data_IF_280530233705
#
_entry.id   IF_280530233705
#
_cell.length_a   1.000
_cell.length_b   1.000
_cell.length_c   1.000
_cell.angle_alpha   90.00
_cell.angle_beta   90.00
_cell.angle_gamma   90.00
#
_symmetry.space_group_name_H-M   'P 1'
#
loop_
_entity.id
_entity.type
_entity.pdbx_description
1 polymer ?
#
# COMPACT_ATOMS: atom_id res chain seq x y z
N UNK A 1 -23.69 -2.62 -18.27
CA UNK A 1 -23.11 -3.16 -17.20
C UNK A 1 -21.34 -3.29 -16.55
N UNK A 2 -20.67 -3.15 -15.62
CA UNK A 2 -19.41 -3.35 -15.21
C UNK A 2 -19.60 -4.50 -14.35
N UNK A 3 -18.10 -4.65 -15.15
CA UNK A 3 -17.72 -6.09 -14.84
C UNK A 3 -17.46 -6.81 -13.45
N UNK A 4 -16.63 -5.51 -12.79
CA UNK A 4 -16.59 -5.29 -11.21
C UNK A 4 -17.45 -5.48 -10.50
N UNK A 5 -19.09 -4.86 -10.94
CA UNK A 5 -20.22 -5.07 -10.43
C UNK A 5 -21.01 -6.26 -9.77
N UNK A 6 -20.36 -6.85 -10.92
CA UNK A 6 -20.97 -8.66 -11.43
C UNK A 6 -20.20 -9.30 -10.13
N UNK A 7 -18.45 -9.02 -10.31
CA UNK A 7 -17.79 -9.67 -9.29
C UNK A 7 -18.14 -9.41 -7.78
N UNK A 8 -18.77 -7.93 -7.41
CA UNK A 8 -18.80 -7.75 -6.09
C UNK A 8 -20.35 -8.51 -5.31
N UNK A 9 -21.27 -9.52 -6.40
CA UNK A 9 -22.74 -9.93 -6.01
C UNK A 9 -22.10 -11.25 -5.27
N UNK A 10 -22.76 -11.55 -4.48
CA UNK A 10 -23.11 -12.78 -3.78
C UNK A 10 -23.51 -14.12 -4.58
N UNK A 11 -23.26 -14.94 -4.59
CA UNK A 11 -23.36 -16.08 -5.53
C UNK A 11 -24.95 -16.29 -5.73
N UNK A 12 -25.73 -16.00 -4.63
CA UNK A 12 -27.10 -16.12 -4.79
C UNK A 12 -27.63 -14.70 -5.41
N UNK A 13 -27.60 -13.74 -5.60
CA UNK A 13 -27.68 -12.68 -6.72
C UNK A 13 -27.34 -12.92 -7.83
N UNK A 14 -26.26 -13.43 -8.50
CA UNK A 14 -25.91 -13.86 -9.72
C UNK A 14 -26.83 -15.06 -10.14
N UNK A 15 -27.53 -15.75 -8.80
CA UNK A 15 -28.00 -16.79 -9.36
C UNK A 15 -29.35 -16.71 -9.94
N UNK A 16 -30.01 -15.59 -9.13
CA UNK A 16 -31.08 -14.76 -9.30
C UNK A 16 -31.18 -14.05 -10.95
N UNK A 17 -30.08 -13.50 -11.07
CA UNK A 17 -29.63 -13.09 -12.14
C UNK A 17 -29.88 -13.56 -13.81
N UNK A 18 -29.15 -14.77 -12.82
CA UNK A 18 -28.26 -15.47 -14.45
C UNK A 18 -30.25 -16.37 -14.59
N UNK A 19 -31.51 -17.10 -13.68
CA UNK A 19 -32.66 -17.24 -13.61
C UNK A 19 -33.45 -16.52 -14.49
N UNK A 20 -33.40 -15.35 -14.00
CA UNK A 20 -34.07 -13.94 -14.71
C UNK A 20 -33.88 -14.05 -16.13
N UNK A 21 -32.32 -14.46 -16.73
CA UNK A 21 -32.39 -14.25 -17.83
C UNK A 21 -32.38 -15.61 -18.73
N UNK A 22 -32.70 -16.17 -18.08
CA UNK A 22 -33.20 -18.01 -18.72
C UNK A 22 -31.64 -18.57 -19.31
N UNK A 23 -31.07 -18.87 -18.08
CA UNK A 23 -29.86 -19.32 -18.32
C UNK A 23 -29.79 -21.19 -17.64
N UNK A 24 -29.90 -21.92 -18.73
CA UNK A 24 -30.01 -23.14 -18.24
C UNK A 24 -29.12 -23.91 -17.29
N UNK A 25 -29.10 -24.51 -16.64
CA UNK A 25 -28.21 -25.40 -15.57
C UNK A 25 -27.77 -24.40 -14.45
N UNK A 26 -28.23 -23.00 -14.20
CA UNK A 26 -27.58 -21.72 -13.58
C UNK A 26 -27.17 -21.91 -12.16
N UNK A 27 -28.19 -23.21 -11.46
CA UNK A 27 -27.77 -23.68 -10.38
C UNK A 27 -26.28 -24.68 -9.93
N UNK A 28 -25.62 -25.14 -11.15
CA UNK A 28 -24.62 -26.19 -11.53
C UNK A 28 -23.16 -25.32 -11.46
N UNK A 29 -22.97 -24.11 -12.09
CA UNK A 29 -22.47 -23.62 -12.51
C UNK A 29 -21.64 -22.82 -11.36
N UNK A 30 -20.46 -22.89 -11.36
CA UNK A 30 -19.36 -22.17 -10.43
C UNK A 30 -19.37 -20.42 -10.64
N UNK A 31 -19.40 -19.74 -9.23
CA UNK A 31 -19.23 -18.27 -9.70
C UNK A 31 -18.98 -17.60 -11.00
N UNK A 32 -17.78 -18.29 -11.33
CA UNK A 32 -17.04 -17.24 -12.38
C UNK A 32 -17.95 -17.55 -14.00
N UNK A 33 -18.37 -19.48 -14.04
CA UNK A 33 -18.55 -19.91 -15.09
C UNK A 33 -20.16 -19.25 -14.90
N UNK A 34 -20.85 -19.22 -14.11
CA UNK A 34 -22.44 -18.12 -13.78
C UNK A 34 -22.08 -16.64 -14.36
N UNK A 35 -21.28 -15.57 -13.90
CA UNK A 35 -20.59 -14.53 -14.03
C UNK A 35 -20.65 -14.49 -16.02
N UNK A 36 -20.00 -15.53 -16.37
CA UNK A 36 -19.79 -15.53 -17.49
C UNK A 36 -20.77 -15.90 -18.62
N UNK A 37 -22.03 -16.98 -18.38
CA UNK A 37 -23.24 -17.16 -18.91
C UNK A 37 -23.73 -15.82 -19.11
N UNK A 38 -23.94 -15.01 -17.77
CA UNK A 38 -24.66 -13.85 -17.45
C UNK A 38 -24.16 -12.53 -18.68
N UNK A 39 -23.08 -12.23 -18.97
CA UNK A 39 -22.17 -11.42 -19.40
C UNK A 39 -22.66 -12.22 -20.68
N UNK A 40 -22.47 -12.96 -21.14
CA UNK A 40 -22.70 -13.75 -22.70
C UNK A 40 -24.25 -13.82 -23.19
N UNK A 41 -24.83 -13.65 -22.35
CA UNK A 41 -26.39 -13.24 -22.93
C UNK A 41 -26.81 -12.19 -22.92
N UNK A 42 -26.31 -10.99 -21.75
CA UNK A 42 -26.97 -9.74 -21.91
C UNK A 42 -25.81 -9.03 -23.08
N UNK A 43 -24.89 -9.52 -23.64
CA UNK A 43 -23.82 -8.60 -25.29
C UNK A 43 -24.95 -9.48 -26.00
N UNK A 44 -25.62 -11.02 -26.29
CA UNK A 44 -26.30 -11.19 -27.16
C UNK A 44 -27.65 -10.09 -27.14
N UNK A 45 -28.12 -9.67 -26.18
CA UNK A 45 -29.46 -8.48 -26.15
C UNK A 45 -28.67 -7.14 -26.38
N UNK A 46 -27.41 -6.99 -26.80
CA UNK A 46 -26.74 -5.62 -27.42
C UNK A 46 -26.60 -4.42 -26.14
N UNK A 47 -25.98 -4.98 -24.81
CA UNK A 47 -26.12 -4.43 -23.83
C UNK A 47 -24.11 -4.06 -23.68
N UNK A 48 -23.73 -3.14 -23.66
CA UNK A 48 -22.58 -2.81 -23.59
C UNK A 48 -21.70 -3.75 -22.60
N UNK A 49 -20.58 -4.30 -22.41
CA UNK A 49 -19.95 -4.81 -21.24
C UNK A 49 -18.72 -3.54 -21.07
N UNK A 50 -18.59 -3.11 -19.61
CA UNK A 50 -17.34 -2.58 -19.56
C UNK A 50 -16.70 -3.50 -18.26
N UNK A 51 -15.07 -3.23 -18.34
CA UNK A 51 -13.99 -3.69 -17.62
C UNK A 51 -13.57 -2.89 -17.23
N UNK A 52 -12.74 -3.10 -15.75
CA UNK A 52 -11.46 -2.25 -15.25
C UNK A 52 -10.16 -3.48 -14.87
N UNK A 53 -9.21 -2.62 -14.63
CA UNK A 53 -7.87 -3.60 -13.92
C UNK A 53 -6.41 -2.65 -14.44
N UNK A 54 -6.15 -2.85 -13.63
CA UNK A 54 -4.52 -2.65 -13.89
C UNK A 54 -3.60 -3.79 -15.02
N UNK A 55 -2.66 -2.90 -15.56
CA UNK A 55 -2.72 -3.55 -17.12
C UNK A 55 -1.24 -3.85 -16.32
N UNK A 56 -0.69 -5.26 -17.00
CA UNK A 56 0.72 -6.38 -17.17
C UNK A 56 0.73 -6.70 -18.72
N UNK A 57 1.85 -5.43 -19.01
CA UNK A 57 2.48 -6.02 -20.80
C UNK A 57 3.10 -7.14 -19.84
N UNK A 58 3.35 -8.19 -21.21
CA UNK A 58 3.59 -8.94 -21.16
C UNK A 58 5.19 -9.39 -22.19
N UNK A 59 6.31 -10.07 -22.34
CA UNK A 59 6.82 -9.85 -23.11
C UNK A 59 7.09 -9.97 -24.63
N UNK A 60 6.09 -10.71 -24.77
CA UNK A 60 5.30 -10.87 -26.41
C UNK A 60 4.73 -9.30 -26.77
N UNK A 61 4.33 -8.27 -26.04
CA UNK A 61 4.02 -7.01 -26.37
C UNK A 61 2.12 -6.83 -26.01
N UNK A 62 1.47 -7.70 -25.79
CA UNK A 62 0.11 -7.87 -25.11
C UNK A 62 0.47 -7.85 -23.98
N UNK A 63 -1.12 -7.67 -23.44
CA UNK A 63 -1.17 -7.52 -21.83
C UNK A 63 -2.51 -8.07 -21.71
N UNK A 64 -3.09 -8.18 -20.02
CA UNK A 64 -4.08 -8.30 -19.25
C UNK A 64 -4.30 -6.91 -18.37
N UNK A 65 -5.17 -7.19 -17.98
CA UNK A 65 -5.87 -5.98 -17.27
C UNK A 65 -6.35 -7.22 -15.89
N UNK A 66 -5.55 -6.55 -15.26
CA UNK A 66 -5.44 -7.87 -13.78
C UNK A 66 -6.75 -7.35 -12.52
N UNK A 67 -6.99 -7.68 -11.79
CA UNK A 67 -7.68 -7.59 -10.54
C UNK A 67 -6.92 -7.21 -9.05
N UNK A 68 -7.43 -6.24 -8.39
CA UNK A 68 -6.97 -5.75 -7.19
C UNK A 68 -7.63 -7.17 -6.18
N UNK A 69 -8.90 -7.21 -6.44
CA UNK A 69 -9.54 -8.76 -6.12
C UNK A 69 -9.03 -9.75 -6.03
N UNK A 70 -7.90 -10.04 -7.02
CA UNK A 70 -7.41 -11.30 -6.88
C UNK A 70 -5.76 -11.05 -6.73
N UNK A 71 -5.84 -9.99 -5.69
CA UNK A 71 -4.19 -9.88 -5.59
C UNK A 71 -3.21 -9.56 -7.03
N UNK A 72 -3.92 -9.17 -7.68
CA UNK A 72 -2.70 -8.83 -9.64
C UNK A 72 -2.50 -10.58 -10.02
N UNK A 73 -3.46 -11.26 -9.85
CA UNK A 73 -2.61 -12.79 -9.90
C UNK A 73 -3.41 -13.04 -11.35
N UNK A 74 -2.88 -13.72 -12.30
CA UNK A 74 -3.07 -14.20 -13.36
C UNK A 74 -4.86 -15.33 -13.39
N UNK A 75 -5.70 -14.91 -13.89
CA UNK A 75 -7.21 -15.36 -13.79
C UNK A 75 -7.87 -15.39 -15.05
N UNK A 76 -8.61 -16.09 -14.98
CA UNK A 76 -9.38 -16.48 -16.23
C UNK A 76 -10.37 -15.36 -16.54
N UNK A 77 -10.34 -14.43 -15.47
CA UNK A 77 -11.18 -13.55 -15.42
C UNK A 77 -10.76 -12.29 -15.75
N UNK A 78 -9.35 -12.40 -16.71
CA UNK A 78 -7.97 -11.04 -16.58
C UNK A 78 -8.61 -10.97 -18.42
N UNK A 79 -8.51 -9.91 -18.85
CA UNK A 79 -8.96 -8.72 -19.81
C UNK A 79 -7.95 -8.76 -20.78
N UNK A 80 -7.53 -9.38 -21.57
CA UNK A 80 -6.95 -9.19 -22.65
C UNK A 80 -6.68 -8.16 -23.49
N UNK A 81 -5.73 -6.81 -23.49
CA UNK A 81 -5.31 -5.99 -24.57
C UNK A 81 -4.11 -6.36 -25.60
N UNK A 82 -4.30 -5.55 -26.86
CA UNK A 82 -3.99 -5.77 -27.75
C UNK A 82 -2.36 -5.31 -28.03
N UNK A 83 -1.46 -5.50 -28.67
CA UNK A 83 0.12 -4.29 -28.63
C UNK A 83 -0.29 -3.56 -29.49
N UNK A 84 -1.38 -3.25 -30.35
CA UNK A 84 -1.68 -2.00 -31.00
C UNK A 84 -2.50 -1.33 -29.85
N UNK A 85 -3.46 -1.51 -28.98
CA UNK A 85 -4.12 -0.46 -28.05
C UNK A 85 -2.95 0.01 -27.60
N UNK A 86 -1.78 -0.77 -26.67
CA UNK A 86 -0.70 -0.74 -26.00
C UNK A 86 -0.09 0.46 -26.39
N UNK A 87 0.23 0.54 -27.70
CA UNK A 87 1.44 0.98 -28.78
C UNK A 87 0.48 2.48 -28.73
N UNK A 88 -0.58 2.11 -29.25
CA UNK A 88 -1.25 3.71 -29.08
C UNK A 88 -1.95 4.33 -28.49
N UNK A 89 -1.74 3.80 -27.18
CA UNK A 89 -2.02 4.96 -25.70
C UNK A 89 -0.98 4.83 -25.04
N UNK A 90 0.13 4.92 -25.50
CA UNK A 90 1.78 4.56 -24.88
C UNK A 90 1.29 3.83 -23.18
N UNK A 91 0.67 2.90 -22.94
CA UNK A 91 0.25 2.16 -21.78
C UNK A 91 1.30 1.60 -21.43
N UNK A 92 1.96 1.34 -20.07
CA UNK A 92 2.60 0.79 -19.48
C UNK A 92 2.13 -0.38 -18.26
N UNK A 93 2.58 -1.59 -17.63
CA UNK A 93 2.70 -2.19 -16.78
C UNK A 93 2.07 -1.06 -15.71
N UNK A 94 1.38 -1.31 -14.60
CA UNK A 94 0.53 -0.47 -13.76
C UNK A 94 -0.87 0.35 -14.02
N UNK A 95 -0.66 0.89 -15.47
CA UNK A 95 -1.86 1.88 -15.67
C UNK A 95 -3.18 0.88 -15.05
N UNK A 96 -4.03 1.95 -14.68
CA UNK A 96 -5.13 0.85 -14.33
C UNK A 96 -6.20 2.21 -15.48
N UNK A 97 -6.67 0.68 -16.12
CA UNK A 97 -7.80 1.04 -17.37
C UNK A 97 -9.27 0.72 -16.98
N UNK A 98 -9.84 1.62 -17.67
CA UNK A 98 -11.17 1.00 -17.95
C UNK A 98 -11.68 1.40 -19.46
N UNK A 99 -12.49 0.48 -19.93
CA UNK A 99 -13.07 0.07 -21.46
C UNK A 99 -13.82 -0.18 -21.61
N UNK A 100 -14.83 -0.33 -22.61
CA UNK A 100 -15.56 -1.19 -22.76
C UNK A 100 -14.97 -3.07 -23.35
N UNK A 101 -15.18 -3.77 -23.08
CA UNK A 101 -14.85 -5.52 -23.38
C UNK A 101 -15.91 -5.99 -23.72
N UNK A 102 -15.45 -6.98 -24.87
CA UNK A 102 -16.53 -8.13 -25.60
C UNK A 102 -16.10 -9.01 -25.01
N UNK A 103 -17.16 -10.29 -25.12
CA UNK A 103 -17.00 -11.40 -24.79
C UNK A 103 -16.10 -12.46 -25.77
N UNK A 104 -15.61 -13.56 -24.60
CA UNK A 104 -14.15 -14.23 -26.04
C UNK A 104 -15.34 -14.40 -26.97
N UNK A 105 -14.43 -14.60 -28.13
CA UNK A 105 -14.93 -15.88 -29.69
C UNK A 105 -14.99 -17.20 -29.42
N UNK A 106 -15.21 -18.04 -30.23
CA UNK A 106 -15.09 -19.47 -30.19
C UNK A 106 -13.45 -19.36 -30.14
N UNK A 107 -13.20 -19.93 -30.05
CA UNK A 107 -11.27 -20.69 -29.00
C UNK A 107 -10.91 -19.56 -28.09
N UNK A 108 -10.81 -18.65 -27.85
CA UNK A 108 -10.70 -17.13 -27.03
C UNK A 108 -11.12 -17.84 -25.56
N UNK A 109 -10.04 -17.31 -24.76
CA UNK A 109 -10.83 -17.86 -23.34
C UNK A 109 -10.83 -16.58 -22.35
N UNK A 110 -10.52 -15.53 -22.89
CA UNK A 110 -10.19 -14.05 -22.41
C UNK A 110 -11.53 -13.37 -22.94
N UNK A 111 -11.80 -12.37 -22.34
CA UNK A 111 -12.76 -10.92 -22.55
C UNK A 111 -11.47 -10.54 -22.99
N UNK A 112 -11.82 -9.37 -24.16
CA UNK A 112 -10.82 -8.91 -24.98
C UNK A 112 -11.02 -7.14 -24.58
N UNK A 113 -10.58 -6.46 -24.23
CA UNK A 113 -10.66 -4.86 -24.47
C UNK A 113 -10.70 -4.30 -25.71
N UNK A 114 -12.06 -3.60 -26.15
CA UNK A 114 -12.37 -2.91 -27.38
C UNK A 114 -11.75 -1.21 -28.04
N UNK A 115 -12.31 -0.98 -26.21
CA UNK A 115 -12.12 0.50 -26.30
C UNK A 115 -11.71 1.03 -24.89
N UNK A 116 -10.70 1.44 -25.16
CA UNK A 116 -10.22 1.96 -23.73
C UNK A 116 -10.67 3.70 -23.65
N UNK A 117 -11.71 3.51 -22.83
CA UNK A 117 -11.97 4.57 -22.17
C UNK A 117 -11.53 6.00 -21.06
N UNK A 118 -10.63 4.91 -20.27
CA UNK A 118 -9.86 5.95 -19.11
C UNK A 118 -8.77 5.51 -19.00
N UNK A 119 -7.65 6.72 -18.40
CA UNK A 119 -6.18 5.67 -17.95
C UNK A 119 -6.18 6.13 -17.07
N UNK A 120 -5.94 5.68 -15.71
CA UNK A 120 -5.88 6.38 -14.29
C UNK A 120 -6.64 6.87 -14.00
N UNK A 121 -7.91 6.79 -14.60
CA UNK A 121 -8.91 8.39 -14.11
C UNK A 121 -8.97 9.21 -15.03
N UNK A 122 -8.13 9.21 -16.07
CA UNK A 122 -8.14 10.30 -16.78
C UNK A 122 -8.32 10.17 -18.56
N UNK A 123 -8.60 11.12 -19.79
CA UNK A 123 -8.76 10.37 -20.98
C UNK A 123 -7.37 10.15 -21.35
N UNK A 124 -7.73 9.10 -22.19
CA UNK A 124 -6.55 8.17 -22.70
C UNK A 124 -5.60 8.95 -23.47
N UNK A 125 -5.89 10.11 -24.13
CA UNK A 125 -5.23 11.16 -25.01
C UNK A 125 -4.81 12.28 -23.91
N UNK A 126 -4.80 12.59 -22.40
CA UNK A 126 -3.93 13.26 -21.52
C UNK A 126 -3.17 12.51 -21.19
N UNK A 127 -3.40 11.22 -21.08
CA UNK A 127 -2.47 10.39 -20.46
C UNK A 127 -1.53 9.32 -21.25
N UNK A 128 -1.29 9.84 -22.59
CA UNK A 128 -0.15 9.54 -23.68
C UNK A 128 1.00 10.37 -23.40
N UNK A 129 0.84 11.70 -22.91
CA UNK A 129 1.52 12.56 -23.07
C UNK A 129 2.10 12.79 -21.93
N UNK A 130 2.06 12.14 -20.85
CA UNK A 130 2.74 12.31 -19.08
C UNK A 130 4.32 11.77 -19.13
N UNK A 131 5.08 12.50 -18.34
CA UNK A 131 6.27 12.27 -17.64
C UNK A 131 6.43 10.71 -17.18
N UNK A 132 7.39 9.94 -17.37
CA UNK A 132 7.24 8.56 -17.14
C UNK A 132 8.12 9.29 -15.97
N UNK A 133 7.25 8.61 -14.48
CA UNK A 133 8.16 8.36 -13.33
C UNK A 133 9.57 8.76 -12.76
N UNK A 134 10.33 8.11 -13.62
CA UNK A 134 11.93 7.67 -13.63
C UNK A 134 12.36 9.44 -13.84
N UNK A 135 11.45 10.18 -14.65
CA UNK A 135 12.05 11.63 -15.45
C UNK A 135 11.43 12.64 -14.21
N UNK A 136 10.45 12.30 -13.57
CA UNK A 136 10.27 13.27 -12.55
C UNK A 136 11.09 14.14 -11.60
N UNK A 137 10.70 15.48 -11.21
CA UNK A 137 12.03 15.74 -9.92
C UNK A 137 11.22 15.77 -8.47
N UNK A 138 12.66 15.15 -7.95
CA UNK A 138 12.05 14.26 -6.99
C UNK A 138 12.83 15.43 -5.80
N UNK A 139 11.42 15.53 -4.78
CA UNK A 139 11.43 16.65 -3.64
C UNK A 139 11.75 15.73 -2.08
N UNK A 140 11.99 16.36 -1.18
CA UNK A 140 11.97 16.15 0.34
C UNK A 140 10.92 16.29 0.65
N UNK A 141 10.26 15.69 1.42
CA UNK A 141 8.67 15.74 1.80
C UNK A 141 8.46 17.47 2.26
N UNK A 142 7.43 17.94 2.37
CA UNK A 142 6.99 19.30 2.82
C UNK A 142 5.56 19.44 3.06
N UNK A 143 4.70 18.44 2.70
CA UNK A 143 3.57 18.57 2.99
C UNK A 143 3.18 17.94 4.20
N UNK A 144 2.94 17.69 5.09
CA UNK A 144 2.08 16.51 6.44
C UNK A 144 0.87 15.80 6.00
N UNK A 145 1.20 14.60 6.67
CA UNK A 145 0.16 13.51 6.07
C UNK A 145 -0.06 13.68 8.06
N UNK A 146 -0.90 14.15 8.00
CA UNK A 146 -1.40 14.61 10.11
C UNK A 146 -2.02 13.56 9.94
N UNK A 147 -2.01 12.54 11.35
CA UNK A 147 -2.78 11.51 11.79
C UNK A 147 -3.90 12.11 13.06
N UNK A 148 -3.57 12.98 13.85
CA UNK A 148 -4.74 13.40 14.64
C UNK A 148 -5.97 13.18 13.99
N UNK A 149 -6.99 12.96 14.75
CA UNK A 149 -8.33 12.97 14.39
C UNK A 149 -8.95 13.35 15.56
N UNK A 150 -10.66 14.01 15.43
CA UNK A 150 -11.17 14.53 15.95
C UNK A 150 -12.00 13.04 16.68
N UNK A 151 -11.30 12.15 17.14
CA UNK A 151 -12.28 10.67 17.82
C UNK A 151 -11.29 10.84 19.00
N UNK A 152 -11.83 10.07 19.72
CA UNK A 152 -11.67 9.36 21.13
C UNK A 152 -10.97 7.90 21.38
N UNK A 153 -9.87 7.52 22.22
CA UNK A 153 -9.81 6.47 22.38
C UNK A 153 -7.97 6.14 21.83
N UNK A 154 -7.32 4.99 21.91
CA UNK A 154 -6.12 4.67 21.43
C UNK A 154 -5.43 5.16 20.31
N UNK A 155 -6.64 5.12 19.30
CA UNK A 155 -6.15 5.19 17.95
C UNK A 155 -5.47 6.18 17.47
N UNK A 156 -6.40 7.37 17.82
CA UNK A 156 -6.16 8.98 18.12
C UNK A 156 -5.11 9.15 18.82
N UNK A 157 -4.89 8.87 20.09
CA UNK A 157 -3.31 8.63 21.19
C UNK A 157 -2.37 7.92 19.94
N UNK A 158 -2.53 7.17 19.26
CA UNK A 158 -1.13 6.62 18.25
C UNK A 158 -0.75 7.65 17.27
N UNK A 159 -1.86 8.62 16.84
CA UNK A 159 -1.50 9.57 15.66
C UNK A 159 -0.91 10.50 15.89
N UNK A 160 -1.43 11.31 17.26
CA UNK A 160 -1.06 12.36 18.12
C UNK A 160 0.34 12.13 18.31
N UNK A 161 0.63 10.99 18.72
CA UNK A 161 1.83 11.08 19.11
C UNK A 161 3.28 10.80 17.56
N UNK A 162 2.52 10.33 16.80
CA UNK A 162 3.49 10.14 15.33
C UNK A 162 3.85 11.52 15.53
N UNK A 163 2.74 12.41 15.11
CA UNK A 163 2.50 13.58 14.44
C UNK A 163 3.70 14.77 15.48
N UNK A 164 3.41 14.01 16.56
CA UNK A 164 4.26 15.06 17.68
C UNK A 164 6.29 14.53 17.48
N UNK A 165 6.34 12.95 17.13
CA UNK A 165 7.69 12.39 17.66
C UNK A 165 8.40 12.33 15.98
N UNK A 166 7.52 11.87 15.16
CA UNK A 166 8.05 11.24 13.93
C UNK A 166 6.75 11.59 12.68
N UNK A 167 6.82 12.87 12.25
CA UNK A 167 5.96 13.19 11.30
C UNK A 167 5.92 12.44 10.09
N UNK A 168 4.70 12.17 9.59
CA UNK A 168 5.29 11.81 8.20
C UNK A 168 4.55 12.84 7.00
N UNK A 169 5.04 13.05 6.19
CA UNK A 169 4.84 13.75 4.70
C UNK A 169 4.67 13.39 3.51
N UNK A 170 3.79 13.57 2.63
CA UNK A 170 4.11 13.26 1.36
C UNK A 170 5.31 12.87 0.59
N UNK A 171 5.70 11.88 0.57
CA UNK A 171 6.93 11.35 0.08
C UNK A 171 7.92 10.75 0.79
N UNK A 172 7.51 10.61 2.14
CA UNK A 172 7.88 9.55 3.31
C UNK A 172 8.85 8.06 2.71
N UNK A 173 9.87 8.02 3.03
CA UNK A 173 10.41 6.72 3.23
C UNK A 173 10.46 6.49 4.74
N UNK A 174 9.72 6.23 5.49
CA UNK A 174 9.48 5.69 6.36
C UNK A 174 9.71 4.08 7.13
N UNK A 175 10.58 4.01 8.09
CA UNK A 175 10.58 2.58 8.31
C UNK A 175 9.59 2.49 9.93
N UNK A 176 8.75 1.23 9.68
CA UNK A 176 7.88 1.49 11.07
C UNK A 176 8.72 -0.57 11.60
N UNK A 177 9.74 -0.38 12.62
CA UNK A 177 10.46 -1.17 12.89
C UNK A 177 10.08 -1.99 14.14
N UNK A 178 9.45 -3.29 14.22
CA UNK A 178 8.83 -3.86 14.85
C UNK A 178 9.33 -5.22 15.20
N UNK A 179 9.52 -5.38 16.85
CA UNK A 179 9.99 -6.80 17.42
C UNK A 179 8.34 -7.63 17.32
N UNK A 180 8.41 -8.94 17.27
CA UNK A 180 7.65 -9.97 17.51
C UNK A 180 6.85 -9.32 18.89
N UNK A 181 5.26 -9.31 18.50
CA UNK A 181 4.51 -9.05 19.15
C UNK A 181 4.47 -7.61 20.08
N UNK A 182 4.54 -6.62 19.27
CA UNK A 182 5.06 -4.92 19.03
C UNK A 182 3.99 -4.47 19.00
N UNK A 183 2.97 -4.67 18.41
CA UNK A 183 1.63 -4.04 18.22
C UNK A 183 1.66 -3.89 16.80
N UNK A 184 2.69 -4.10 15.73
CA UNK A 184 2.97 -3.74 14.45
C UNK A 184 1.43 -3.41 13.62
N UNK A 185 0.63 -4.73 13.41
CA UNK A 185 -0.28 -4.80 12.65
C UNK A 185 -1.62 -3.57 12.76
N UNK A 186 -1.96 -3.79 14.36
CA UNK A 186 -2.79 -2.04 15.25
C UNK A 186 -2.24 -0.82 14.18
N UNK A 187 -0.85 -0.58 14.70
CA UNK A 187 -0.28 0.75 14.62
C UNK A 187 -0.40 0.91 12.96
N UNK A 188 -0.29 -0.44 12.05
CA UNK A 188 -0.67 -0.04 10.90
C UNK A 188 -2.40 0.60 10.24
N UNK A 189 -2.88 0.17 10.95
CA UNK A 189 -4.56 0.24 10.74
C UNK A 189 -4.67 1.22 11.40
N UNK A 190 -3.90 1.77 12.43
CA UNK A 190 -4.00 3.61 13.29
C UNK A 190 -3.98 4.24 12.04
N UNK A 191 -2.74 4.15 11.52
CA UNK A 191 -2.16 5.01 10.37
C UNK A 191 -2.72 4.77 9.04
N UNK A 192 -3.46 3.81 8.68
CA UNK A 192 -4.47 3.48 7.40
C UNK A 192 -5.47 4.15 7.80
N UNK A 193 -6.18 4.14 8.87
CA UNK A 193 -7.63 4.64 9.15
C UNK A 193 -7.20 6.40 9.77
N UNK A 194 -6.27 7.02 10.26
CA UNK A 194 -6.05 8.53 9.97
C UNK A 194 -5.97 8.92 8.53
N UNK A 195 -5.07 8.29 7.41
CA UNK A 195 -4.62 8.46 6.48
C UNK A 195 -5.88 8.91 5.20
N UNK A 196 -7.02 7.83 5.48
CA UNK A 196 -8.44 7.99 4.76
C UNK A 196 -9.50 8.63 5.27
N UNK A 197 -9.09 8.66 6.70
CA UNK A 197 -10.28 10.37 7.12
C UNK A 197 -9.54 11.32 7.08
N UNK A 198 -8.17 11.89 7.04
CA UNK A 198 -7.99 13.36 7.11
C UNK A 198 -7.64 13.77 5.59
N UNK A 199 -7.33 12.65 5.01
CA UNK A 199 -7.09 12.81 3.42
C UNK A 199 -7.45 12.02 2.36
N UNK A 200 -8.56 12.24 1.98
CA UNK A 200 -9.60 11.51 1.43
C UNK A 200 -9.18 11.15 -0.19
N UNK A 201 -8.35 12.30 -0.66
CA UNK A 201 -7.39 12.50 -2.14
C UNK A 201 -6.40 11.55 -2.48
N UNK A 202 -5.74 10.79 -0.79
CA UNK A 202 -4.82 10.12 -0.95
C UNK A 202 -5.23 8.54 -1.46
N UNK A 203 -4.82 8.61 -2.30
CA UNK A 203 -4.70 6.76 -2.74
C UNK A 203 -3.94 6.05 -2.13
N UNK A 204 -4.39 5.28 -1.28
CA UNK A 204 -4.01 4.39 -0.55
C UNK A 204 -4.23 2.75 -0.47
N UNK A 205 -2.71 2.12 -0.51
CA UNK A 205 -2.49 0.64 -1.23
C UNK A 205 -1.70 -0.22 0.22
N UNK A 206 -2.97 -1.03 0.73
CA UNK A 206 -1.75 -1.51 2.07
C UNK A 206 -1.63 -3.31 1.31
N UNK A 207 -0.37 -3.42 0.99
CA UNK A 207 0.82 -4.61 0.38
C UNK A 207 0.74 -5.12 1.85
N UNK A 208 0.11 -6.65 1.45
CA UNK A 208 0.59 -8.02 2.38
C UNK A 208 1.53 -8.31 2.26
N UNK A 209 2.39 -9.00 2.59
CA UNK A 209 3.55 -9.97 1.95
C UNK A 209 4.09 -10.84 2.90
N UNK A 210 3.64 -12.14 2.71
CA UNK A 210 4.30 -13.27 3.66
C UNK A 210 3.40 -13.19 5.29
N UNK A 211 2.20 -12.89 5.10
CA UNK A 211 1.43 -12.82 6.21
C UNK A 211 0.10 -13.61 6.62
N UNK A 212 -0.10 -13.55 7.21
CA UNK A 212 -1.54 -14.51 7.59
C UNK A 212 -2.92 -14.44 6.86
N UNK A 213 -3.67 -15.19 6.68
CA UNK A 213 -4.85 -15.24 5.73
C UNK A 213 -5.59 -14.33 6.73
N UNK A 214 -5.37 -14.63 7.88
CA UNK A 214 -6.49 -14.32 9.00
C UNK A 214 -6.65 -12.55 9.50
N UNK A 215 -4.76 -12.00 9.09
CA UNK A 215 -4.46 -10.56 9.37
C UNK A 215 -5.05 -10.10 7.74
N UNK A 216 -4.53 -10.66 6.90
CA UNK A 216 -5.32 -10.30 5.33
C UNK A 216 -6.95 -9.56 5.57
N UNK A 217 -7.84 -10.71 6.14
CA UNK A 217 -9.17 -10.13 6.18
C UNK A 217 -9.18 -9.46 7.14
N UNK A 218 -8.64 -9.31 7.96
CA UNK A 218 -9.03 -8.25 9.02
C UNK A 218 -8.69 -6.53 8.41
N UNK A 219 -7.27 -7.07 8.20
CA UNK A 219 -7.08 -5.52 7.04
C UNK A 219 -8.61 -5.09 5.90
N UNK A 220 -8.47 -5.79 4.88
CA UNK A 220 -9.20 -5.94 4.24
C UNK A 220 -11.01 -5.63 4.69
N UNK A 221 -11.67 -6.23 5.80
CA UNK A 221 -12.55 -5.52 6.47
C UNK A 221 -12.68 -3.99 7.26
N UNK A 222 -11.42 -3.87 7.58
CA UNK A 222 -11.67 -2.27 8.81
C UNK A 222 -10.62 -1.59 7.70
N UNK A 223 -9.85 -1.41 6.79
CA UNK A 223 -9.11 -0.26 5.99
C UNK A 223 -9.70 0.27 4.76
N UNK A 224 -10.05 1.21 4.41
CA UNK A 224 -10.83 1.64 3.22
C UNK A 224 -9.87 1.99 2.33
N UNK A 225 -9.49 1.34 1.50
CA UNK A 225 -7.92 1.19 0.72
C UNK A 225 -8.08 0.31 0.14
N UNK A 226 -7.15 -0.06 -0.90
CA UNK A 226 -6.82 -1.06 -1.51
C UNK A 226 -6.29 -1.91 -1.19
N UNK A 227 -6.40 -3.55 -0.59
CA UNK A 227 -5.47 -3.97 -0.11
C UNK A 227 -5.01 -5.39 -1.14
N UNK A 228 -3.89 -5.57 -1.33
CA UNK A 228 -3.04 -6.26 -1.68
C UNK A 228 -2.23 -7.30 -1.07
N UNK A 229 -2.44 -8.25 -1.02
CA UNK A 229 -1.89 -9.47 0.04
C UNK A 229 -1.06 -11.11 -0.93
N UNK A 230 0.02 -11.30 -0.65
CA UNK A 230 0.47 -12.38 -0.71
C UNK A 230 0.86 -13.25 0.77
N UNK A 231 -0.15 -14.56 0.75
CA UNK A 231 0.38 -14.84 2.14
C UNK A 231 1.12 -16.16 2.22
N UNK A 232 1.55 -16.44 3.53
CA UNK A 232 2.85 -17.03 4.09
C UNK A 232 2.31 -18.63 3.26
N UNK A 233 1.68 -19.02 2.65
CA UNK A 233 1.44 -20.31 2.22
C UNK A 233 1.80 -20.26 0.52
N UNK A 234 1.42 -18.67 -0.13
CA UNK A 234 1.87 -18.92 -1.39
C UNK A 234 3.90 -18.78 -1.34
N UNK A 235 4.27 -18.97 -2.98
CA UNK A 235 5.38 -19.01 -3.02
C UNK A 235 6.04 -17.93 -3.39
N UNK A 236 7.46 -17.33 -3.02
CA UNK A 236 8.02 -16.48 -2.74
C UNK A 236 8.03 -15.66 -4.21
N UNK A 237 8.38 -16.46 -5.60
CA UNK A 237 7.71 -15.84 -6.79
C UNK A 237 6.52 -14.83 -6.51
N UNK A 238 5.19 -15.17 -6.23
CA UNK A 238 4.13 -14.60 -5.69
C UNK A 238 4.19 -13.43 -4.93
N UNK A 239 4.70 -13.58 -4.32
CA UNK A 239 5.77 -12.27 -3.01
C UNK A 239 6.22 -10.87 -4.04
N UNK A 240 6.80 -11.29 -4.86
CA UNK A 240 7.67 -10.79 -5.68
C UNK A 240 6.55 -10.18 -7.30
N UNK A 241 6.15 -10.88 -7.23
CA UNK A 241 5.29 -10.44 -8.87
C UNK A 241 4.17 -9.41 -8.26
N UNK A 242 3.99 -9.41 -7.04
CA UNK A 242 2.16 -8.85 -6.32
C UNK A 242 3.08 -7.47 -5.93
N UNK A 243 4.21 -7.80 -5.57
CA UNK A 243 4.76 -5.86 -4.93
C UNK A 243 5.47 -5.44 -6.47
N UNK A 244 6.06 -6.13 -7.60
CA UNK A 244 5.91 -5.64 -8.50
C UNK A 244 5.20 -5.03 -9.42
N UNK A 245 3.76 -5.52 -9.00
CA UNK A 245 2.30 -4.54 -9.44
C UNK A 245 1.95 -3.45 -9.08
N UNK A 246 2.15 -3.61 -7.80
CA UNK A 246 1.82 -2.51 -7.02
C UNK A 246 2.64 -1.45 -7.24
N UNK A 247 4.32 -1.44 -7.32
CA UNK A 247 5.07 -0.29 -7.18
C UNK A 247 4.72 0.34 -8.52
N UNK A 248 4.56 -0.61 -9.40
CA UNK A 248 4.06 -0.17 -10.60
C UNK A 248 2.85 0.88 -10.95
N UNK A 249 1.65 0.07 -10.98
CA UNK A 249 0.76 0.79 -10.42
C UNK A 249 0.86 2.29 -9.28
N UNK A 250 1.50 2.03 -8.55
CA UNK A 250 1.79 3.77 -7.59
C UNK A 250 2.57 4.53 -8.79
N UNK A 251 3.55 3.86 -9.02
CA UNK A 251 4.26 4.92 -10.18
C UNK A 251 3.64 5.55 -10.88
N UNK A 252 2.63 4.91 -11.81
CA UNK A 252 1.49 5.60 -13.25
C UNK A 252 0.91 6.08 -12.49
N UNK A 253 0.13 5.96 -10.80
CA UNK A 253 -0.79 6.94 -10.69
C UNK A 253 -0.30 8.63 -10.18
N UNK A 254 1.22 8.40 -9.50
CA UNK A 254 1.92 9.59 -9.52
C UNK A 254 2.04 10.01 -10.72
N UNK A 255 2.60 9.76 -11.98
CA UNK A 255 2.58 10.38 -13.23
C UNK A 255 1.46 11.34 -13.62
N UNK A 256 0.08 10.79 -12.94
CA UNK A 256 -0.90 11.82 -13.05
C UNK A 256 -1.00 12.71 -11.77
N UNK A 257 -0.34 13.30 -11.74
CA UNK A 257 -0.26 13.93 -10.07
C UNK A 257 -0.85 13.61 -8.81
N UNK A 258 -1.05 12.37 -9.02
CA UNK A 258 -1.94 11.48 -7.48
C UNK A 258 -0.64 11.61 -6.54
N UNK A 259 -1.28 11.58 -5.13
CA UNK A 259 -0.41 11.18 -4.03
C UNK A 259 -1.33 9.86 -3.57
N UNK A 260 0.04 9.08 -3.42
CA UNK A 260 -0.33 7.82 -3.26
C UNK A 260 0.75 7.26 -2.12
N UNK A 261 0.00 6.12 -1.03
CA UNK A 261 0.41 6.10 0.26
C UNK A 261 0.50 4.68 -0.09
N UNK A 262 1.69 3.86 0.57
CA UNK A 262 1.91 2.10 0.02
C UNK A 262 2.40 1.96 1.85
N UNK A 263 1.11 1.29 2.57
CA UNK A 263 1.55 0.68 4.01
C UNK A 263 2.10 -0.61 3.23
N UNK A 264 3.61 -1.26 3.55
CA UNK A 264 4.09 -2.48 3.48
C UNK A 264 4.14 -3.06 4.75
N UNK A 265 3.65 -4.26 4.72
CA UNK A 265 4.00 -5.53 5.86
C UNK A 265 4.32 -6.75 5.45
N UNK A 266 6.01 -6.83 5.59
CA UNK A 266 6.64 -6.28 5.82
C UNK A 266 7.89 -6.64 4.75
N UNK A 267 8.58 -5.63 4.83
CA UNK A 267 10.00 -5.08 3.34
C UNK A 267 11.01 -6.42 4.01
N UNK A 268 10.88 -6.85 5.13
CA UNK A 268 12.11 -7.82 5.47
C UNK A 268 11.52 -9.30 5.32
N UNK A 269 10.30 -9.46 5.13
CA UNK A 269 9.76 -10.64 4.10
C UNK A 269 9.98 -10.48 2.43
N UNK A 270 9.82 -9.40 1.76
CA UNK A 270 9.83 -9.26 0.30
C UNK A 270 11.27 -8.76 0.24
N UNK A 271 12.22 -8.84 0.92
CA UNK A 271 13.72 -8.94 0.80
C UNK A 271 14.17 -10.46 0.72
N UNK A 272 13.46 -10.89 1.63
CA UNK A 272 13.76 -12.36 1.92
C UNK A 272 13.20 -13.34 0.47
N UNK A 273 11.60 -13.01 -0.13
CA UNK A 273 11.11 -13.23 -1.31
C UNK A 273 12.19 -13.25 -2.38
N UNK A 274 12.64 -11.98 -2.69
CA UNK A 274 13.98 -11.79 -3.94
C UNK A 274 15.05 -12.42 -3.46
N UNK A 275 15.47 -12.44 -2.69
CA UNK A 275 16.84 -13.30 -1.54
C UNK A 275 16.49 -14.78 -2.23
N UNK A 276 15.37 -15.48 -2.61
CA UNK A 276 14.96 -16.96 -3.06
C UNK A 276 14.96 -16.89 -4.02
N UNK A 277 14.32 -15.93 -5.07
CA UNK A 277 13.93 -15.90 -5.95
C UNK A 277 15.17 -15.67 -7.13
N UNK A 278 15.82 -14.50 -6.77
CA UNK A 278 17.04 -14.04 -8.18
C UNK A 278 18.01 -15.29 -7.86
N UNK A 279 18.58 -15.20 -9.22
CA UNK A 279 19.51 -16.62 -9.44
C UNK A 279 20.68 -16.01 -8.54
N UNK A 280 21.79 -17.12 -7.95
CA UNK A 280 22.30 -16.70 -7.08
C UNK A 280 23.74 -16.14 -8.09
N UNK A 281 24.08 -15.08 -7.53
CA UNK A 281 25.49 -13.91 -7.54
C UNK A 281 27.21 -14.98 -7.56
N UNK A 282 26.67 -15.94 -6.31
CA UNK A 282 27.78 -16.57 -5.72
C UNK A 282 28.58 -15.64 -4.62
N UNK A 283 28.18 -14.41 -4.57
CA UNK A 283 28.50 -13.75 -3.80
C UNK A 283 27.80 -13.41 -2.86
N UNK A 284 27.98 -13.94 -1.55
CA UNK A 284 26.98 -14.35 -0.03
C UNK A 284 27.71 -13.20 0.93
N UNK A 285 26.63 -12.12 0.79
CA UNK A 285 26.63 -11.88 2.52
C UNK A 285 26.45 -11.76 3.86
N UNK A 286 27.02 -11.49 4.73
CA UNK A 286 26.58 -11.92 6.26
C UNK A 286 24.92 -11.99 6.60
N UNK A 287 25.04 -13.36 7.01
CA UNK A 287 23.31 -13.30 7.33
C UNK A 287 22.60 -14.42 5.99
N UNK A 288 23.71 -14.48 5.02
CA UNK A 288 23.09 -15.74 3.86
C UNK A 288 22.19 -14.71 2.79
N UNK A 289 22.20 -13.70 2.98
CA UNK A 289 21.93 -12.39 1.94
C UNK A 289 23.39 -12.57 0.71
N UNK A 290 22.04 -13.18 -0.53
CA UNK A 290 22.99 -12.62 -2.09
C UNK A 290 23.41 -10.91 -2.36
N UNK A 291 24.49 -11.18 -2.75
CA UNK A 291 24.86 -9.63 -3.39
C UNK A 291 23.91 -8.81 -3.96
N UNK A 292 23.03 -9.05 -4.84
CA UNK A 292 22.25 -8.54 -5.79
C UNK A 292 20.61 -8.39 -4.73
N UNK A 293 20.87 -9.53 -4.25
CA UNK A 293 18.89 -9.91 -3.64
C UNK A 293 18.97 -8.43 -2.79
N UNK A 294 18.96 -7.40 -2.50
CA UNK A 294 18.62 -6.38 -2.19
C UNK A 294 18.10 -5.54 -3.35
N UNK A 295 18.97 -5.31 -4.38
CA UNK A 295 18.95 -4.46 -5.41
C UNK A 295 17.28 -3.81 -5.56
N UNK A 296 16.45 -4.62 -5.91
CA UNK A 296 15.01 -4.65 -5.89
C UNK A 296 13.92 -3.95 -5.24
N UNK A 297 14.34 -4.32 -4.07
CA UNK A 297 13.44 -4.14 -2.39
C UNK A 297 13.94 -2.98 -1.97
N UNK A 298 15.23 -2.33 -2.70
CA UNK A 298 15.97 -1.42 -1.86
C UNK A 298 15.20 -0.33 -3.06
N UNK A 299 14.73 -0.49 -4.28
CA UNK A 299 14.46 -0.02 -5.30
C UNK A 299 12.94 0.49 -4.94
N UNK A 300 12.34 -0.35 -4.92
CA UNK A 300 10.80 -0.29 -4.64
C UNK A 300 10.76 0.65 -3.30
N UNK A 301 11.47 0.62 -2.10
CA UNK A 301 11.19 1.64 -1.03
C UNK A 301 11.88 2.58 -1.48
N UNK A 302 12.74 2.95 -2.26
CA UNK A 302 13.40 4.62 -2.60
C UNK A 302 12.50 4.65 -3.28
N UNK A 303 11.96 4.35 -4.25
CA UNK A 303 10.96 5.12 -5.18
C UNK A 303 9.96 6.00 -4.36
N UNK A 304 9.88 6.11 -3.21
CA UNK A 304 8.97 6.91 -2.46
C UNK A 304 9.58 8.50 -2.32
N UNK A 305 9.32 9.65 -2.72
CA UNK A 305 9.67 10.89 -3.13
C UNK A 305 8.51 11.84 -3.48
N UNK A 306 8.56 12.61 -2.94
CA UNK A 306 7.99 14.06 -3.53
C UNK A 306 8.14 14.62 -4.42
N UNK A 307 6.96 15.22 -5.28
CA UNK A 307 8.01 15.22 -6.86
C UNK A 307 6.98 16.77 -6.87
N UNK A 308 7.92 17.87 -7.31
CA UNK A 308 8.36 18.85 -8.03
C UNK A 308 6.59 19.26 -9.03
N UNK A 309 6.74 18.41 -9.99
CA UNK A 309 5.31 18.41 -10.88
C UNK A 309 4.20 18.17 -10.46
N UNK A 310 3.95 17.93 -9.49
CA UNK A 310 2.86 17.29 -8.54
C UNK A 310 2.78 15.54 -8.02
N UNK A 311 2.08 15.07 -7.41
CA UNK A 311 1.71 14.09 -6.59
C UNK A 311 3.05 13.60 -6.06
N UNK A 312 2.74 12.53 -5.21
CA UNK A 312 3.85 12.04 -4.38
C UNK A 312 3.56 10.48 -4.29
N UNK A 313 5.07 10.13 -3.82
CA UNK A 313 4.42 8.72 -3.12
C UNK A 313 5.45 8.40 -2.16
N UNK A 314 4.53 8.11 -1.29
CA UNK A 314 4.86 8.10 0.61
C UNK A 314 5.00 5.89 0.99
N UNK A 315 6.10 5.75 0.95
CA UNK A 315 5.92 4.64 1.61
C UNK A 315 6.51 4.60 2.84
N UNK A 316 5.46 3.42 3.79
CA UNK A 316 5.91 3.21 4.83
C UNK A 316 5.90 1.34 5.21
N UNK A 317 7.24 0.78 5.60
CA UNK A 317 7.11 -0.20 5.74
C UNK A 317 7.29 -0.60 6.88
N UNK A 318 7.13 -2.09 7.18
CA UNK A 318 7.54 -2.75 8.13
C UNK A 318 8.85 -3.26 8.11
N UNK A 319 9.83 -3.28 9.15
CA UNK A 319 11.11 -3.71 9.39
C UNK A 319 10.83 -4.87 10.26
N UNK A 320 11.09 -5.89 10.28
CA UNK A 320 11.32 -6.82 11.31
C UNK A 320 12.58 -6.61 11.97
N UNK A 321 13.27 -6.62 13.48
CA UNK A 321 14.16 -6.73 14.58
C UNK A 321 13.61 -7.69 15.52
N UNK A 322 14.98 -8.10 16.10
CA UNK A 322 14.89 -9.45 17.17
C UNK A 322 14.07 -10.69 16.87
N UNK A 323 14.10 -10.92 15.26
CA UNK A 323 13.63 -12.15 15.11
C UNK A 323 14.26 -13.70 15.72
N UNK A 324 15.66 -13.14 15.90
CA UNK A 324 16.85 -14.13 16.19
C UNK A 324 17.72 -14.53 14.66
N UNK A 325 17.21 -13.83 13.55
CA UNK A 325 17.69 -14.25 12.22
C UNK A 325 18.69 -13.34 11.73
N UNK A 326 19.84 -13.55 11.46
CA UNK A 326 20.91 -12.74 11.11
C UNK A 326 20.88 -12.09 9.94
N UNK A 327 19.80 -12.90 8.79
CA UNK A 327 19.52 -12.33 7.98
C UNK A 327 18.30 -10.49 7.90
N UNK A 328 17.85 -11.05 9.02
CA UNK A 328 16.89 -10.17 9.26
C UNK A 328 17.30 -8.77 9.57
N UNK A 329 18.54 -8.93 10.82
CA UNK A 329 19.50 -8.15 10.66
C UNK A 329 20.09 -6.99 9.76
N UNK A 330 20.68 -8.15 9.11
CA UNK A 330 21.47 -7.25 7.82
C UNK A 330 20.09 -6.95 6.52
N UNK A 331 19.48 -7.24 6.72
CA UNK A 331 17.99 -6.52 5.64
C UNK A 331 17.33 -5.05 6.89
N UNK A 332 17.34 -4.98 7.80
CA UNK A 332 17.25 -3.87 8.31
C UNK A 332 18.18 -2.89 8.71
N UNK A 333 19.87 -2.86 8.86
CA UNK A 333 20.50 -2.19 8.46
C UNK A 333 20.28 -1.63 6.94
N UNK A 334 20.58 -2.73 6.06
CA UNK A 334 20.40 -2.04 4.42
C UNK A 334 19.35 -0.88 4.25
N UNK A 335 18.12 -1.21 5.02
CA UNK A 335 17.24 -0.19 4.82
C UNK A 335 17.11 1.03 4.95
N UNK A 336 17.33 0.47 6.87
CA UNK A 336 17.78 1.90 7.43
C UNK A 336 18.41 3.09 7.48
N UNK A 337 19.63 3.14 6.17
CA UNK A 337 20.13 3.49 5.43
C UNK A 337 19.40 4.71 4.32
N UNK A 338 18.51 3.79 3.76
CA UNK A 338 17.49 4.35 3.04
C UNK A 338 16.51 4.86 2.59
N UNK A 339 15.84 4.71 4.51
CA UNK A 339 14.90 5.40 4.82
C UNK A 339 15.21 7.07 5.44
N UNK A 340 13.93 7.56 5.67
CA UNK A 340 14.44 9.09 6.05
C UNK A 340 13.22 9.47 7.21
N UNK A 341 12.45 8.42 7.95
CA UNK A 341 11.71 8.12 9.05
C UNK A 341 11.86 6.95 9.67
N UNK A 342 11.92 6.74 10.75
CA UNK A 342 11.84 5.67 11.86
C UNK A 342 11.11 5.97 13.20
N UNK A 343 10.15 4.71 13.02
CA UNK A 343 9.41 4.68 14.52
C UNK A 343 9.42 3.39 14.80
N UNK A 344 10.83 2.82 15.97
CA UNK A 344 10.79 1.89 16.48
C UNK A 344 9.61 1.16 17.50
N UNK A 345 8.99 0.13 17.33
CA UNK A 345 8.07 -0.46 18.65
C UNK A 345 9.00 -1.39 19.45
N UNK A 346 8.62 -0.90 20.75
CA UNK A 346 9.78 -1.83 21.57
C UNK A 346 8.73 -2.75 22.43
N UNK A 347 9.65 -3.76 22.04
CA UNK A 347 9.14 -5.21 23.03
C UNK A 347 8.91 -4.97 24.44
N UNK A 348 9.65 -4.07 25.45
CA UNK A 348 9.40 -3.99 26.66
C UNK A 348 8.80 -3.06 27.42
N UNK A 349 8.16 -2.24 26.17
CA UNK A 349 6.94 -1.35 26.37
C UNK A 349 5.66 -2.40 26.15
N UNK A 350 5.48 -3.03 25.20
CA UNK A 350 4.79 -4.17 24.86
C UNK A 350 4.34 -5.09 25.90
N UNK A 351 5.44 -5.73 26.64
CA UNK A 351 5.27 -6.76 27.76
C UNK A 351 4.96 -5.70 29.05
N UNK A 352 5.01 -4.11 28.92
CA UNK A 352 4.39 -3.91 30.25
C UNK A 352 2.85 -3.37 29.86
N UNK A 353 2.37 -4.05 28.43
CA UNK A 353 0.67 -3.65 28.23
C UNK A 353 0.81 -2.19 27.92
N UNK A 354 1.77 -1.60 27.99
CA UNK A 354 1.73 0.14 27.49
C UNK A 354 1.75 0.28 25.47
N UNK A 355 0.61 0.71 25.50
CA UNK A 355 0.35 1.16 24.16
C UNK A 355 0.22 2.33 23.72
N UNK A 356 0.06 2.67 22.50
CA UNK A 356 1.43 2.03 21.67
C UNK A 356 2.58 2.01 22.02
N UNK A 357 3.18 1.25 21.64
CA UNK A 357 4.59 0.36 22.52
C UNK A 357 6.17 1.68 21.53
N UNK A 358 5.13 2.66 20.99
CA UNK A 358 6.47 3.03 20.63
C UNK A 358 7.77 3.65 21.55
N UNK A 359 8.81 3.41 20.90
CA UNK A 359 10.43 3.82 21.71
C UNK A 359 10.39 5.31 20.51
N UNK A 360 10.13 6.70 21.88
CA UNK A 360 10.06 7.47 21.38
C UNK A 360 11.46 8.16 21.45
N UNK A 361 12.74 7.85 22.35
CA UNK A 361 13.56 8.51 22.29
C UNK A 361 14.77 7.75 20.86
N UNK A 362 14.19 6.82 20.04
CA UNK A 362 14.64 6.40 18.98
C UNK A 362 14.34 6.86 17.75
N UNK A 363 12.68 6.97 17.80
CA UNK A 363 11.89 7.89 16.88
C UNK A 363 12.26 9.15 15.85
N UNK A 364 11.75 9.37 14.67
CA UNK A 364 12.47 10.49 14.09
C UNK A 364 12.13 11.16 12.91
N UNK A 365 11.68 12.44 12.20
CA UNK A 365 11.91 12.17 11.04
C UNK A 365 12.68 13.16 10.31
N UNK A 366 14.03 12.89 9.77
CA UNK A 366 14.70 13.83 8.73
C UNK A 366 13.89 15.03 8.12
N UNK A 367 14.80 15.99 7.83
CA UNK A 367 13.83 17.20 7.78
C UNK A 367 12.52 17.56 7.90
N UNK A 368 12.37 17.39 9.70
CA UNK A 368 10.78 17.47 10.13
C UNK A 368 10.04 19.05 10.09
N UNK A 369 11.51 19.55 9.83
CA UNK A 369 11.44 21.00 9.94
C UNK A 369 10.36 21.87 8.65
N UNK A 370 10.53 20.73 7.45
CA UNK A 370 9.46 21.19 6.21
C UNK A 370 8.52 20.78 6.41
N UNK A 371 8.01 19.71 7.29
CA UNK A 371 6.03 19.44 7.68
C UNK A 371 5.80 20.07 8.81
N UNK A 372 6.63 20.88 9.51
CA UNK A 372 6.05 21.35 11.21
C UNK A 372 6.41 22.92 10.79
N UNK A 373 5.54 23.51 11.37
CA UNK A 373 5.12 24.88 11.92
C UNK A 373 5.99 25.45 12.50
N UNK A 374 7.23 26.68 12.70
CA UNK A 374 8.26 27.10 13.38
C UNK A 374 8.03 26.79 15.12
N UNK A 375 6.63 27.28 15.24
CA UNK A 375 6.45 27.43 16.08
C UNK A 375 5.99 25.83 17.35
N UNK A 376 5.35 25.62 16.35
CA UNK A 376 4.97 23.89 16.78
C UNK A 376 6.30 23.18 16.71
N UNK A 377 7.35 23.32 15.82
CA UNK A 377 8.31 22.61 15.93
C UNK A 377 9.51 22.83 17.39
N UNK A 378 9.82 24.01 17.61
CA UNK A 378 10.22 24.41 18.89
C UNK A 378 9.38 23.69 20.25
N UNK A 379 7.78 23.68 20.14
CA UNK A 379 7.18 23.02 21.19
C UNK A 379 7.60 21.43 21.49
N UNK A 380 7.81 20.83 19.97
CA UNK A 380 8.25 19.36 19.84
C UNK A 380 9.50 19.33 20.64
N UNK A 381 10.72 20.22 20.50
CA UNK A 381 11.89 19.99 20.61
C UNK A 381 11.89 19.86 22.02
N UNK A 382 11.02 21.14 22.76
CA UNK A 382 10.97 21.12 24.38
C UNK A 382 10.40 19.82 24.82
N UNK A 383 9.60 19.40 24.15
CA UNK A 383 8.99 17.77 24.47
C UNK A 383 9.79 16.71 24.37
N UNK A 384 10.76 16.90 23.11
CA UNK A 384 11.78 15.48 23.45
C UNK A 384 13.29 16.03 24.39
N UNK A 385 13.41 17.09 24.65
CA UNK A 385 14.20 17.32 25.79
C UNK A 385 13.99 17.10 26.75
N UNK A 386 12.29 17.23 27.19
CA UNK A 386 11.37 16.45 28.43
C UNK A 386 11.96 14.96 28.82
N UNK A 387 11.52 14.66 27.70
CA UNK A 387 11.25 12.76 27.09
C UNK A 387 12.91 12.03 27.13
N UNK A 388 13.57 12.97 27.22
CA UNK A 388 14.78 12.21 26.43
C UNK A 388 15.80 11.60 28.01
N UNK A 389 15.46 12.07 29.18
CA UNK A 389 16.22 11.89 30.15
C UNK A 389 15.14 10.46 30.82
N UNK A 390 14.23 10.37 30.40
CA UNK A 390 13.22 9.12 30.68
C UNK A 390 13.67 7.81 30.01
N UNK A 391 13.86 6.64 31.04
CA UNK A 391 13.40 5.85 30.00
C UNK A 391 12.34 5.35 29.07
N UNK A 392 12.54 4.38 28.08
CA UNK A 392 11.81 3.77 27.37
C UNK A 392 10.64 3.55 27.72
N UNK A 393 9.86 3.28 28.56
CA UNK A 393 9.00 3.06 28.97
C UNK A 393 8.22 4.20 29.73
N UNK A 394 9.06 4.92 30.82
CA UNK A 394 8.75 5.77 31.57
C UNK A 394 8.03 7.33 30.69
N UNK A 395 8.74 7.46 29.76
CA UNK A 395 8.75 8.50 28.38
C UNK A 395 7.11 8.15 27.85
N UNK A 396 6.82 7.15 27.10
CA UNK A 396 5.85 6.69 26.70
C UNK A 396 4.39 6.84 27.42
N UNK A 397 4.58 6.21 28.72
CA UNK A 397 3.48 6.52 29.66
C UNK A 397 3.24 7.53 30.18
N UNK A 398 4.52 8.27 30.44
CA UNK A 398 4.16 10.10 30.51
C UNK A 398 2.98 10.83 29.35
N UNK A 399 3.85 10.61 28.14
CA UNK A 399 3.37 11.49 27.14
C UNK A 399 1.71 10.92 26.88
N UNK A 400 1.73 9.29 26.77
CA UNK A 400 -0.21 8.42 26.54
C UNK A 400 -0.70 9.22 27.83
N UNK A 401 -0.41 9.45 28.91
CA UNK A 401 -1.08 10.07 30.07
C UNK A 401 -1.41 11.39 30.16
N UNK A 402 -0.49 11.80 29.46
CA UNK A 402 -0.88 13.67 29.03
C UNK A 402 -1.73 14.42 28.11
N UNK A 403 -1.71 13.13 27.03
CA UNK A 403 -2.47 13.27 25.56
C UNK A 403 -4.01 12.54 26.07
N UNK A 404 -4.07 11.91 27.21
CA UNK A 404 -5.56 11.19 27.32
C UNK A 404 -6.30 12.72 28.08
N UNK A 405 -5.27 13.58 28.85
CA UNK A 405 -6.16 14.59 29.69
C UNK A 405 -6.43 15.80 28.29
N UNK A 406 -5.99 15.38 27.17
CA UNK A 406 -6.38 16.46 26.35
C UNK A 406 -6.49 16.33 24.51
N UNK A 407 -7.71 16.77 23.87
CA UNK A 407 -8.29 16.05 22.98
C UNK A 407 -7.21 16.42 21.45
N UNK A 408 -6.20 17.26 21.94
CA UNK A 408 -5.55 17.92 20.25
C UNK A 408 -4.32 17.92 20.85
N UNK A 409 -3.28 18.05 19.68
CA UNK A 409 -1.88 18.08 20.40
C UNK A 409 -1.81 19.85 20.30
N UNK A 410 -2.47 20.63 19.99
CA UNK A 410 -2.53 22.10 20.35
C UNK A 410 -3.18 21.99 21.59
N UNK A 411 -4.28 21.58 22.47
CA UNK A 411 -4.70 21.85 23.54
C UNK A 411 -3.55 21.33 24.32
N UNK A 412 -2.67 20.07 23.89
CA UNK A 412 -1.45 19.15 25.02
C UNK A 412 -0.44 20.52 24.83
N UNK A 413 0.02 21.33 23.75
CA UNK A 413 0.91 22.14 24.26
C UNK A 413 0.42 23.56 24.45
N UNK A 414 -0.62 24.25 24.94
CA UNK A 414 -1.17 24.45 25.82
C UNK A 414 -1.25 24.59 27.15
N UNK A 415 -1.25 23.50 27.69
CA UNK A 415 -1.66 22.64 28.97
C UNK A 415 -0.05 22.58 29.51
N UNK A 416 0.98 22.68 28.65
CA UNK A 416 2.16 22.65 29.10
C UNK A 416 2.91 23.99 29.46
N UNK A 417 2.50 25.30 29.07
CA UNK A 417 2.87 26.38 29.22
C UNK A 417 1.92 26.77 30.41
N UNK A 418 1.24 26.34 30.69
CA UNK A 418 0.29 26.63 32.61
C UNK A 418 1.24 26.29 33.63
N UNK A 419 2.49 25.52 33.43
CA UNK A 419 3.13 25.16 34.51
C UNK A 419 4.52 26.22 34.68
#
# INVERSE_FOLDING_TARGET
MHLSELKALHVSALLEMAIGLDIDNAARLRKQELMFAILKKRAKSGEQIFGDGALEVLPDGFGFLRSPDASYMASTDDIYISPSQIRRFNLHTGDSIEGEVRTPKDGERYFALVKVDKVNGESPEASKHRILFENLTPLHPNEPLRLERDINGTENITGRIVDLIAPIGKGQRGLLVASPKSGKSVMLQHIAHAITSNHPDVTLIVLLIDERPEEVTEMQRTVRGEVVASTFDEPPTRHVQVAEMVIEKAKRLVEHKKDVVILLDSITRLARAYNTVIPSSGKVLTGGVDAHALEKPKRFFGAARNIEEGGSLTIIATALVETGSKMDEVIYEEFKGTGNMELPLDRKIAEKRVFPAININRSGTRREELLTADDELQRMWILRKLLHPMDEVAAIEFLVDKLKATKTNDEFFLSMKRK
#
